data_IF_988777536434
#
_entry.id   IF_988777536434
#
_cell.length_a   1.000
_cell.length_b   1.000
_cell.length_c   1.000
_cell.angle_alpha   90.00
_cell.angle_beta   90.00
_cell.angle_gamma   90.00
#
_symmetry.space_group_name_H-M   'P 1'
#
loop_
_entity.id
_entity.type
_entity.pdbx_description
1 polymer ?
#
# COMPACT_ATOMS: atom_id res chain seq x y z
N UNK A 1 16.80 18.31 4.29
CA UNK A 1 15.95 17.09 3.48
C UNK A 1 14.53 16.98 3.74
N UNK A 2 13.49 17.29 2.56
CA UNK A 2 12.83 17.62 2.73
C UNK A 2 11.65 16.00 2.64
N UNK A 3 11.35 15.56 3.92
CA UNK A 3 10.59 14.75 3.74
C UNK A 3 8.83 14.93 2.93
N UNK A 4 9.16 14.65 1.97
CA UNK A 4 7.80 14.91 0.96
C UNK A 4 6.69 14.23 2.24
N UNK A 5 5.56 15.03 2.41
CA UNK A 5 4.39 14.26 2.71
C UNK A 5 3.62 13.69 1.81
N UNK A 6 3.59 12.68 2.03
CA UNK A 6 3.06 11.53 1.10
C UNK A 6 1.62 11.19 0.81
N UNK A 7 2.58 11.55 -0.93
CA UNK A 7 1.89 12.27 -1.96
C UNK A 7 0.09 11.35 -2.53
N UNK A 8 0.20 10.05 -1.87
CA UNK A 8 -0.52 9.44 -2.51
C UNK A 8 -0.45 7.66 -1.36
N UNK A 9 -1.91 7.30 -1.60
CA UNK A 9 -1.95 5.79 -0.53
C UNK A 9 -0.85 5.12 -0.96
N UNK A 10 -0.46 4.90 -2.63
CA UNK A 10 0.78 3.73 -2.75
C UNK A 10 1.66 4.09 -1.44
N UNK A 11 2.22 5.36 -1.06
CA UNK A 11 2.99 5.99 -0.35
C UNK A 11 3.07 5.40 1.35
N UNK A 12 1.55 5.85 1.70
CA UNK A 12 1.26 4.92 2.85
C UNK A 12 1.38 3.87 3.29
N UNK A 13 0.94 2.95 2.19
CA UNK A 13 1.12 1.09 1.69
C UNK A 13 2.71 0.88 2.07
N UNK A 14 3.87 2.15 0.83
CA UNK A 14 5.19 1.60 0.96
C UNK A 14 5.69 2.00 2.36
N UNK A 15 5.54 2.76 3.19
CA UNK A 15 5.60 2.98 4.62
C UNK A 15 5.29 2.07 6.01
N UNK A 16 4.17 1.47 6.04
CA UNK A 16 3.19 0.69 6.48
C UNK A 16 4.10 -0.58 5.89
N UNK A 17 4.43 -1.12 5.38
CA UNK A 17 5.19 -2.29 4.56
C UNK A 17 6.79 -2.03 5.30
N UNK A 18 7.73 -1.29 5.14
CA UNK A 18 8.82 -0.41 5.62
C UNK A 18 8.80 -0.87 7.26
N UNK A 19 7.67 -0.31 8.05
CA UNK A 19 7.42 -0.10 9.70
C UNK A 19 7.42 -1.90 9.86
N UNK A 20 7.14 -2.85 9.31
CA UNK A 20 6.96 -4.25 9.06
C UNK A 20 8.38 -5.05 9.24
N UNK A 21 9.24 -4.15 8.29
CA UNK A 21 10.36 -4.73 8.10
C UNK A 21 10.26 -5.81 7.08
N UNK A 22 9.01 -5.76 6.11
CA UNK A 22 8.55 -6.86 5.17
C UNK A 22 9.54 -6.02 3.86
N UNK A 23 9.80 -6.92 2.48
CA UNK A 23 9.75 -6.99 1.11
C UNK A 23 8.71 -7.02 0.49
N UNK A 24 8.64 -6.33 -0.90
CA UNK A 24 7.35 -6.46 -1.57
C UNK A 24 6.88 -7.56 -1.79
N UNK A 25 8.25 -8.57 -2.23
CA UNK A 25 7.27 -10.25 -2.21
C UNK A 25 6.80 -10.97 -0.99
N UNK A 26 7.38 -10.40 0.52
CA UNK A 26 6.64 -11.09 1.39
C UNK A 26 5.12 -9.89 1.68
N UNK A 27 5.16 -8.78 1.10
CA UNK A 27 3.63 -8.14 1.13
C UNK A 27 2.85 -9.28 0.33
N UNK A 28 3.59 -9.10 -1.16
CA UNK A 28 2.43 -10.29 -1.57
C UNK A 28 2.09 -11.41 -1.49
N UNK A 29 3.00 -12.18 -0.78
CA UNK A 29 2.79 -13.66 -0.18
C UNK A 29 1.78 -13.16 0.81
N UNK A 30 1.38 -12.13 2.14
CA UNK A 30 0.85 -12.07 2.95
C UNK A 30 -0.53 -11.49 2.41
N UNK A 31 -0.71 -10.65 1.36
CA UNK A 31 -1.91 -10.38 0.43
C UNK A 31 -2.36 -11.04 -0.57
N UNK A 32 -1.45 -12.05 -0.84
CA UNK A 32 -2.18 -12.83 -1.65
C UNK A 32 -1.90 -12.31 -3.35
N UNK A 33 -0.97 -11.66 -3.69
CA UNK A 33 -0.52 -10.94 -4.74
C UNK A 33 0.59 -10.85 -5.14
N UNK A 34 0.60 -10.73 -6.37
CA UNK A 34 1.92 -10.90 -6.58
C UNK A 34 3.47 -9.63 -6.39
N UNK A 35 4.36 -10.05 -6.49
CA UNK A 35 5.52 -8.72 -6.24
C UNK A 35 5.03 -7.51 -7.39
N UNK A 36 4.74 -8.04 -8.59
CA UNK A 36 4.75 -6.86 -9.58
C UNK A 36 3.70 -6.32 -9.42
N UNK A 37 2.46 -6.66 -8.36
CA UNK A 37 1.09 -5.84 -8.34
C UNK A 37 1.62 -4.99 -7.15
N UNK A 38 2.16 -5.51 -6.15
CA UNK A 38 2.73 -4.47 -5.12
C UNK A 38 3.44 -3.76 -5.67
N UNK A 39 4.35 -3.68 -6.63
CA UNK A 39 5.27 -2.78 -7.29
C UNK A 39 4.35 -1.64 -7.19
N UNK A 40 3.57 -1.89 -8.27
CA UNK A 40 2.17 -0.84 -9.34
C UNK A 40 1.58 -0.36 -8.00
N UNK A 41 1.37 -0.72 -7.04
CA UNK A 41 0.71 -0.09 -5.98
C UNK A 41 1.59 0.92 -5.10
N UNK A 42 2.49 0.64 -4.80
CA UNK A 42 3.40 1.46 -4.45
C UNK A 42 3.79 2.84 -4.81
N UNK A 43 3.74 2.44 -6.89
CA UNK A 43 4.16 3.76 -7.19
C UNK A 43 2.72 4.71 -7.92
N UNK A 44 1.94 4.43 -7.17
CA UNK A 44 0.64 4.85 -7.50
C UNK A 44 -0.35 4.95 -8.72
N UNK A 45 0.30 3.98 -9.39
CA UNK A 45 -0.72 3.22 -10.14
C UNK A 45 -1.58 2.59 -10.05
N UNK A 46 -2.36 2.81 -11.40
CA UNK A 46 -4.27 2.29 -11.53
C UNK A 46 -4.09 1.05 -11.05
N UNK A 47 -5.01 0.61 -10.24
CA UNK A 47 -5.34 -0.63 -9.72
C UNK A 47 -6.56 -0.86 -8.71
N UNK A 48 -7.36 -1.84 -8.43
CA UNK A 48 -8.42 -2.06 -8.00
C UNK A 48 -8.61 -1.97 -6.60
N UNK A 49 -10.15 -0.75 -6.00
CA UNK A 49 -10.18 -1.00 -4.70
C UNK A 49 -9.86 -2.75 -3.99
N UNK A 50 -10.38 -3.74 -4.60
CA UNK A 50 -10.03 -4.80 -3.91
C UNK A 50 -8.74 -4.99 -3.98
N UNK A 51 -7.60 -4.91 -4.55
CA UNK A 51 -6.40 -4.88 -4.49
C UNK A 51 -5.66 -4.24 -3.12
N UNK A 52 -6.41 -2.90 -2.85
CA UNK A 52 -5.97 -1.96 -1.80
C UNK A 52 -6.64 -2.45 -1.08
N UNK A 53 -7.88 -3.01 -0.50
CA UNK A 53 -8.02 -3.84 0.38
C UNK A 53 -7.50 -4.78 0.81
N UNK A 54 -6.94 -5.77 -0.32
CA UNK A 54 -6.48 -7.20 0.75
C UNK A 54 -4.95 -6.77 0.96
N UNK A 55 -4.42 -5.67 -0.12
CA UNK A 55 -3.00 -4.81 0.87
C UNK A 55 -3.22 -4.15 2.07
N UNK A 56 -4.24 -3.14 2.44
CA UNK A 56 -4.27 -2.60 3.66
C UNK A 56 -4.81 -4.01 4.95
N UNK A 57 -5.81 -5.32 4.34
CA UNK A 57 -5.89 -6.29 5.29
C UNK A 57 -4.43 -6.66 5.79
N UNK A 58 -3.84 -7.14 5.15
CA UNK A 58 -2.05 -7.81 5.37
C UNK A 58 -1.13 -6.92 6.23
N UNK A 59 -1.64 -5.42 6.46
CA UNK A 59 -0.81 -4.60 6.76
C UNK A 59 -1.70 -3.87 8.10
N UNK A 60 -2.60 -4.40 8.47
CA UNK A 60 -3.56 -4.37 9.38
C UNK A 60 -3.91 -2.53 9.36
N UNK A 61 -4.07 -2.22 8.42
CA UNK A 61 -4.85 -0.98 7.51
C UNK A 61 -5.80 -1.06 7.42
N UNK A 62 -6.71 0.07 7.35
CA UNK A 62 -8.07 0.42 6.91
C UNK A 62 -8.01 1.21 5.87
N UNK A 63 -9.21 1.45 4.57
CA UNK A 63 -9.21 2.01 3.79
C UNK A 63 -10.30 2.70 4.06
N UNK A 64 -10.39 4.07 4.02
CA UNK A 64 -11.78 5.02 4.59
C UNK A 64 -11.88 6.19 3.60
N UNK A 65 -13.23 6.02 2.98
CA UNK A 65 -13.14 6.99 2.40
C UNK A 65 -14.09 8.30 3.06
N UNK A 66 -13.50 9.61 3.18
CA UNK A 66 -13.79 10.96 3.83
C UNK A 66 -14.55 11.99 3.53
N UNK A 67 -15.38 12.51 3.72
CA UNK A 67 -15.66 13.62 2.44
C UNK A 67 -15.01 14.82 2.87
N UNK A 68 -14.93 15.25 1.53
CA UNK A 68 -14.12 16.25 1.38
C UNK A 68 -14.12 17.69 1.95
N UNK A 69 -15.09 17.33 2.75
CA UNK A 69 -15.60 18.85 3.86
C UNK A 69 -15.17 18.14 5.48
#
# INVERSE_FOLDING_TARGET
MSEAEPTGFGDVIREARKKKRWSQAELGEKSGLSRPTIARVEANNDVTTATIAKIAQALGLALELKDRN
#
